data_IF_392927183549
#
_entry.id   IF_392927183549
#
_cell.length_a   1.000
_cell.length_b   1.000
_cell.length_c   1.000
_cell.angle_alpha   90.00
_cell.angle_beta   90.00
_cell.angle_gamma   90.00
#
_symmetry.space_group_name_H-M   'P 1'
#
loop_
_entity.id
_entity.type
_entity.pdbx_description
1 polymer ?
#
# COMPACT_ATOMS: atom_id res chain seq x y z
N UNK A 1 12.20 11.24 1.89
CA UNK A 1 11.33 12.10 1.46
C UNK A 1 11.88 13.43 2.35
N UNK A 2 12.24 13.67 3.25
CA UNK A 2 12.79 14.55 3.97
C UNK A 2 14.03 15.26 3.02
N UNK A 3 14.66 14.62 2.76
CA UNK A 3 16.07 14.96 1.88
C UNK A 3 15.09 15.49 -0.13
N UNK A 4 14.59 14.52 0.07
CA UNK A 4 14.23 15.41 -1.39
C UNK A 4 13.41 16.89 -1.29
N UNK A 5 12.62 16.88 -0.13
CA UNK A 5 12.13 18.20 -0.12
C UNK A 5 12.26 19.40 0.27
N UNK A 6 13.71 18.92 1.13
CA UNK A 6 15.04 19.85 1.33
C UNK A 6 15.73 19.79 -0.34
N UNK A 7 15.73 18.87 -0.61
CA UNK A 7 16.85 19.47 -2.17
C UNK A 7 16.09 19.93 -3.14
N UNK A 8 14.75 19.69 -3.31
CA UNK A 8 13.68 20.22 -4.58
C UNK A 8 12.59 20.55 -4.02
N UNK A 9 12.47 21.96 -3.33
CA UNK A 9 11.04 22.62 -2.47
C UNK A 9 10.30 22.32 -3.32
N UNK A 10 10.15 23.00 -5.12
CA UNK A 10 9.49 23.08 -5.74
C UNK A 10 8.85 21.28 -6.62
N UNK A 11 9.62 20.43 -6.07
CA UNK A 11 9.76 19.06 -6.97
C UNK A 11 8.23 18.28 -6.61
N UNK A 12 8.19 17.84 -7.49
CA UNK A 12 6.64 16.76 -7.10
C UNK A 12 7.37 15.29 -7.08
N UNK A 13 7.45 14.74 -6.66
CA UNK A 13 7.61 13.40 -6.84
C UNK A 13 6.86 12.58 -7.14
N UNK A 14 7.28 11.37 -7.88
CA UNK A 14 6.41 10.21 -7.91
C UNK A 14 6.51 8.61 -7.26
N UNK A 15 5.57 8.30 -6.18
CA UNK A 15 5.48 7.78 -5.53
C UNK A 15 5.55 6.36 -6.22
N UNK A 16 5.95 5.34 -6.12
CA UNK A 16 5.92 3.75 -6.30
C UNK A 16 6.26 2.91 -5.21
N UNK A 17 5.77 1.83 -4.76
CA UNK A 17 6.11 0.93 -3.94
C UNK A 17 6.35 -0.22 -4.77
N UNK A 18 5.93 -0.80 -5.55
CA UNK A 18 6.14 -1.63 -6.72
C UNK A 18 6.36 -1.50 -7.44
N UNK A 19 7.25 -1.70 -8.75
CA UNK A 19 6.61 -1.81 -10.01
C UNK A 19 7.36 -2.77 -10.83
N UNK A 20 7.67 -3.09 -12.55
CA UNK A 20 7.66 -4.21 -13.11
C UNK A 20 9.62 -4.45 -12.90
N UNK A 21 10.28 -3.66 -12.08
CA UNK A 21 11.77 -3.97 -12.09
C UNK A 21 12.19 -4.25 -10.69
N UNK A 22 11.12 -4.63 -9.78
CA UNK A 22 10.98 -4.65 -8.12
C UNK A 22 10.40 -5.92 -7.69
N UNK A 23 10.76 -6.34 -6.82
CA UNK A 23 10.13 -7.52 -5.76
C UNK A 23 8.94 -6.59 -5.27
N UNK A 24 7.31 -7.14 -5.30
CA UNK A 24 6.19 -6.78 -5.17
C UNK A 24 6.90 -6.17 -3.50
N UNK A 25 5.66 -4.98 -3.15
CA UNK A 25 6.04 -4.55 -2.05
C UNK A 25 6.06 -5.41 -0.77
N UNK A 26 4.58 -5.94 -0.69
CA UNK A 26 4.23 -7.09 -0.11
C UNK A 26 5.26 -8.23 0.52
N UNK A 27 5.96 -8.53 -0.71
CA UNK A 27 7.00 -9.73 -0.42
C UNK A 27 8.06 -9.32 0.00
N UNK A 28 8.48 -7.91 -0.50
CA UNK A 28 9.77 -7.53 -0.13
C UNK A 28 9.96 -6.79 1.36
N UNK A 29 8.68 -6.03 1.63
CA UNK A 29 8.58 -5.84 2.97
C UNK A 29 8.08 -6.36 3.72
N UNK A 30 7.19 -7.22 3.73
CA UNK A 30 6.32 -7.87 4.20
C UNK A 30 6.62 -9.11 4.73
N UNK A 31 7.78 -10.40 3.93
CA UNK A 31 8.05 -11.27 3.85
C UNK A 31 7.79 -12.29 5.26
N UNK A 32 7.96 -11.40 6.40
CA UNK A 32 8.16 -11.92 7.83
C UNK A 32 6.69 -11.33 8.62
N UNK A 33 5.49 -10.79 7.93
CA UNK A 33 4.42 -10.10 8.37
C UNK A 33 3.29 -11.55 8.50
N UNK A 34 3.00 -11.75 9.70
CA UNK A 34 1.64 -12.54 9.71
C UNK A 34 0.69 -12.66 8.66
N UNK A 35 -0.05 -10.96 9.03
CA UNK A 35 -0.65 -10.20 8.49
C UNK A 35 -0.97 -9.86 7.67
N UNK A 36 -0.69 -10.39 6.05
CA UNK A 36 -0.20 -9.61 4.84
C UNK A 36 -1.17 -8.30 4.12
N UNK A 37 -2.59 -9.00 4.44
CA UNK A 37 -3.36 -7.92 4.13
C UNK A 37 -3.95 -6.59 5.08
N UNK A 38 -3.64 -6.72 6.41
CA UNK A 38 -3.32 -5.47 7.03
C UNK A 38 -2.09 -4.83 6.49
N UNK A 39 -1.00 -5.25 6.60
CA UNK A 39 0.42 -4.96 6.05
C UNK A 39 -0.42 -4.10 4.32
N UNK A 40 -0.40 -4.78 3.34
CA UNK A 40 -1.21 -4.38 1.80
C UNK A 40 -1.78 -2.86 2.57
N UNK A 41 -3.03 -3.15 3.27
CA UNK A 41 -3.98 -1.78 3.50
C UNK A 41 -3.20 -0.97 4.18
N UNK A 42 -2.26 -1.26 4.96
CA UNK A 42 -1.40 0.17 5.34
C UNK A 42 -1.08 0.90 4.86
N UNK A 43 0.26 -0.11 3.52
CA UNK A 43 1.09 0.62 2.61
C UNK A 43 0.74 1.56 1.78
N UNK A 44 -0.58 0.84 1.27
CA UNK A 44 -1.52 1.33 0.83
C UNK A 44 -2.11 2.68 0.78
N UNK A 45 -2.32 3.22 2.50
CA UNK A 45 -3.04 3.82 2.44
C UNK A 45 -1.62 5.00 2.84
N UNK A 46 -0.34 4.57 3.29
CA UNK A 46 0.96 5.97 3.15
C UNK A 46 0.50 6.36 2.21
N UNK A 47 1.27 5.02 0.87
CA UNK A 47 1.43 5.59 -0.47
C UNK A 47 0.55 6.65 -1.02
N UNK A 48 -0.82 6.42 -0.89
CA UNK A 48 -1.77 7.61 -1.12
C UNK A 48 -2.01 8.78 -0.05
N UNK A 49 -1.51 8.73 0.96
CA UNK A 49 -1.01 9.90 1.63
C UNK A 49 -0.08 10.29 1.57
N UNK A 50 1.19 10.32 1.07
CA UNK A 50 2.33 10.69 0.84
C UNK A 50 2.41 12.06 0.29
N UNK A 51 2.85 13.44 -0.03
CA UNK A 51 2.95 14.26 -1.03
C UNK A 51 3.89 13.76 -2.50
N UNK A 52 2.78 13.96 -3.12
CA UNK A 52 3.46 13.58 -5.02
C UNK A 52 2.63 12.60 -5.72
N UNK A 53 2.56 12.25 -6.89
CA UNK A 53 2.08 11.62 -7.40
C UNK A 53 1.93 10.25 -7.10
N UNK A 54 1.15 9.51 -7.20
CA UNK A 54 1.21 8.11 -7.11
C UNK A 54 1.08 7.27 -8.31
N UNK A 55 1.79 6.35 -8.50
CA UNK A 55 1.93 5.01 -9.82
C UNK A 55 1.59 4.04 -8.74
N UNK A 56 0.32 3.30 -8.91
CA UNK A 56 0.40 2.09 -7.93
C UNK A 56 0.62 0.93 -9.30
N UNK A 57 1.14 -0.07 -8.94
CA UNK A 57 1.87 -0.99 -9.88
C UNK A 57 0.60 -2.06 -9.88
N UNK A 58 0.39 -3.02 -11.05
CA UNK A 58 -0.79 -3.96 -11.11
C UNK A 58 -0.74 -4.60 -10.61
N UNK A 59 -1.78 -5.71 -9.19
CA UNK A 59 -1.84 -6.44 -8.46
C UNK A 59 -1.33 -5.89 -6.87
N UNK A 60 -0.84 -5.04 -6.84
CA UNK A 60 -1.01 -4.33 -5.46
C UNK A 60 -2.64 -3.74 -4.63
N UNK A 61 -3.58 -3.77 -5.85
CA UNK A 61 -4.76 -3.78 -4.99
C UNK A 61 -5.37 -5.09 -4.77
N UNK A 62 -4.77 -6.12 -5.24
CA UNK A 62 -5.26 -7.25 -4.80
C UNK A 62 -4.00 -7.61 -3.38
N UNK A 63 -3.14 -7.01 -3.08
CA UNK A 63 -1.98 -7.87 -2.45
C UNK A 63 -1.51 -8.88 -2.93
N UNK A 64 -0.98 -8.97 -3.80
CA UNK A 64 -0.47 -9.90 -4.77
C UNK A 64 1.13 -10.01 -4.24
N UNK A 65 1.57 -10.81 -4.08
CA UNK A 65 3.33 -11.25 -3.86
C UNK A 65 4.24 -11.50 -5.13
N UNK A 66 5.22 -11.83 -4.32
CA UNK A 66 5.81 -11.92 -5.83
C UNK A 66 5.66 -13.47 -5.76
N UNK A 67 5.54 -13.69 -7.32
CA UNK A 67 5.42 -15.33 -7.71
C UNK A 67 7.13 -16.06 -7.66
N UNK A 68 6.62 -17.24 -7.03
CA UNK A 68 8.37 -18.10 -7.50
C UNK A 68 7.88 -19.38 -8.06
N UNK A 69 8.64 -18.46 -9.96
CA UNK A 69 8.74 -19.12 -10.55
C UNK A 69 9.77 -20.13 -11.24
N UNK A 70 9.11 -21.47 -11.74
CA UNK A 70 10.28 -22.38 -12.37
C UNK A 70 11.28 -22.07 -13.80
N UNK A 71 12.59 -22.07 -13.51
CA UNK A 71 13.84 -22.01 -14.19
C UNK A 71 12.78 -22.18 -15.73
N UNK A 72 12.02 -23.09 -15.89
CA UNK A 72 11.72 -23.09 -17.44
C UNK A 72 10.21 -22.54 -18.02
N UNK A 73 10.04 -21.60 -17.12
CA UNK A 73 8.91 -20.19 -17.25
C UNK A 73 9.58 -18.98 -17.01
N UNK A 74 10.44 -19.04 -16.43
CA UNK A 74 11.53 -17.85 -16.70
C UNK A 74 11.53 -16.77 -17.97
N UNK A 75 11.27 -15.72 -18.49
CA UNK A 75 11.59 -15.08 -19.76
C UNK A 75 12.41 -13.75 -19.87
N UNK A 76 12.77 -13.48 -18.31
CA UNK A 76 14.00 -12.75 -17.86
C UNK A 76 15.14 -13.32 -18.32
N UNK A 77 15.86 -12.17 -19.51
CA UNK A 77 17.54 -12.74 -19.46
C UNK A 77 18.14 -13.26 -18.06
N UNK A 78 18.15 -11.76 -17.51
CA UNK A 78 18.52 -12.28 -16.14
C UNK A 78 18.49 -12.88 -15.25
N UNK A 79 17.30 -13.43 -14.86
CA UNK A 79 16.46 -14.50 -14.38
C UNK A 79 17.47 -15.85 -14.61
N UNK A 80 17.41 -15.87 -16.04
CA UNK A 80 17.78 -17.64 -16.90
C UNK A 80 19.51 -17.48 -16.56
N UNK A 81 20.10 -15.90 -16.92
CA UNK A 81 21.96 -16.07 -16.65
C UNK A 81 22.09 -16.61 -15.65
N UNK A 82 21.20 -15.88 -14.14
CA UNK A 82 21.99 -15.92 -12.83
C UNK A 82 20.96 -16.66 -12.06
N UNK A 83 20.46 -17.98 -12.67
CA UNK A 83 19.84 -18.93 -11.71
C UNK A 83 20.79 -19.83 -11.16
N UNK A 84 20.13 -20.09 -9.70
CA UNK A 84 19.42 -20.03 -9.01
C UNK A 84 19.53 -18.42 -8.06
N UNK A 85 20.54 -17.92 -7.91
CA UNK A 85 20.86 -16.78 -6.88
C UNK A 85 20.26 -15.70 -7.39
N UNK A 86 19.74 -15.44 -8.95
CA UNK A 86 18.97 -14.39 -9.06
C UNK A 86 18.09 -14.89 -9.70
N UNK A 87 16.47 -14.86 -9.81
CA UNK A 87 15.35 -15.35 -10.51
C UNK A 87 14.87 -14.31 -11.67
N UNK A 88 15.77 -13.35 -11.47
CA UNK A 88 15.10 -12.07 -12.44
C UNK A 88 14.00 -10.99 -11.88
N UNK A 89 13.19 -10.68 -12.64
CA UNK A 89 11.89 -9.93 -12.54
C UNK A 89 10.66 -10.70 -12.80
N UNK A 90 10.66 -11.43 -13.53
CA UNK A 90 9.36 -12.22 -14.07
C UNK A 90 8.45 -12.17 -12.96
N UNK A 91 8.92 -12.51 -11.63
CA UNK A 91 8.09 -12.88 -10.77
C UNK A 91 7.01 -11.40 -9.98
N UNK A 92 7.34 -10.65 -10.52
CA UNK A 92 6.50 -9.60 -10.16
C UNK A 92 5.52 -8.86 -11.30
N UNK A 93 6.17 -9.73 -12.87
CA UNK A 93 5.11 -9.57 -14.14
C UNK A 93 4.34 -10.53 -14.22
N UNK A 94 4.02 -11.40 -13.37
CA UNK A 94 2.86 -12.45 -13.63
C UNK A 94 1.41 -11.92 -13.89
N UNK A 95 0.46 -12.15 -15.12
CA UNK A 95 -0.39 -11.86 -15.00
C UNK A 95 -1.43 -11.57 -14.30
N UNK A 96 -2.18 -10.26 -14.47
CA UNK A 96 -3.16 -9.59 -13.52
C UNK A 96 -4.36 -10.87 -13.10
N UNK A 97 -5.19 -11.33 -12.31
CA UNK A 97 -5.91 -12.31 -11.97
C UNK A 97 -7.25 -11.74 -12.22
N UNK A 98 -8.21 -12.11 -13.08
CA UNK A 98 -9.67 -11.46 -12.82
C UNK A 98 -10.60 -11.84 -12.03
N UNK A 99 -10.74 -13.57 -12.42
CA UNK A 99 -12.07 -14.63 -12.16
C UNK A 99 -11.33 -15.42 -11.80
N UNK A 100 -11.27 -16.55 -10.51
CA UNK A 100 -10.59 -17.43 -9.85
C UNK A 100 -11.25 -18.57 -10.82
N UNK A 101 -12.63 -18.48 -11.41
CA UNK A 101 -12.89 -19.40 -11.74
C UNK A 101 -13.16 -19.63 -12.94
N UNK A 102 -12.18 -19.17 -13.98
CA UNK A 102 -12.10 -18.86 -15.11
C UNK A 102 -10.73 -19.23 -15.50
N UNK A 103 -9.98 -19.75 -16.67
CA UNK A 103 -8.50 -20.30 -16.83
C UNK A 103 -7.86 -19.22 -17.38
N UNK A 104 -6.16 -19.24 -16.68
CA UNK A 104 -5.21 -18.28 -16.33
C UNK A 104 -5.82 -17.06 -15.73
N UNK A 105 -6.88 -17.62 -14.75
CA UNK A 105 -7.22 -16.49 -13.99
C UNK A 105 -8.22 -15.03 -14.58
N UNK A 106 -8.98 -15.50 -16.09
CA UNK A 106 -9.78 -14.66 -16.65
C UNK A 106 -8.89 -13.48 -17.29
N UNK A 107 -7.25 -13.96 -17.57
CA UNK A 107 -6.63 -12.95 -18.13
C UNK A 107 -6.28 -13.18 -19.65
N UNK A 108 -5.92 -14.11 -19.83
CA UNK A 108 -6.41 -14.97 -21.34
C UNK A 108 -6.76 -16.28 -21.53
N UNK A 109 -7.60 -16.42 -23.19
CA UNK A 109 -7.93 -17.83 -23.28
C UNK A 109 -7.20 -18.65 -23.72
N UNK A 110 -5.18 -18.43 -23.90
CA UNK A 110 -4.48 -18.94 -24.62
C UNK A 110 -3.50 -19.04 -23.08
N UNK A 111 -2.61 -19.63 -23.05
CA UNK A 111 -1.13 -19.73 -22.56
C UNK A 111 -0.56 -18.47 -22.18
N UNK A 112 -0.72 -17.84 -20.95
CA UNK A 112 -0.07 -16.33 -20.66
C UNK A 112 1.45 -16.55 -21.23
N UNK A 113 2.24 -15.41 -21.45
CA UNK A 113 3.86 -15.10 -21.34
C UNK A 113 4.23 -15.55 -20.18
N UNK A 114 4.11 -15.29 -19.13
CA UNK A 114 4.32 -16.27 -17.88
C UNK A 114 2.83 -16.63 -16.87
N UNK A 115 3.49 -17.83 -16.64
CA UNK A 115 1.93 -18.73 -15.61
C UNK A 115 1.53 -17.49 -14.42
N UNK A 116 0.38 -18.21 -14.22
CA UNK A 116 -0.65 -17.84 -13.44
C UNK A 116 -0.06 -18.29 -12.02
N UNK A 117 0.37 -17.80 -11.06
CA UNK A 117 0.40 -18.60 -9.79
C UNK A 117 -1.09 -19.18 -9.27
N UNK A 118 -1.04 -20.52 -8.70
CA UNK A 118 -2.32 -20.53 -7.92
C UNK A 118 -2.72 -19.66 -6.76
N UNK A 119 -1.85 -19.21 -6.11
CA UNK A 119 -1.62 -18.20 -5.01
C UNK A 119 -2.46 -16.64 -5.33
N UNK A 120 -1.96 -16.64 -6.57
CA UNK A 120 -2.59 -15.11 -7.29
C UNK A 120 -4.35 -15.46 -7.46
N UNK A 121 -4.65 -16.44 -8.02
CA UNK A 121 -6.18 -16.61 -8.58
C UNK A 121 -6.67 -16.69 -7.41
N UNK A 122 -6.51 -17.17 -6.01
CA UNK A 122 -7.23 -16.92 -4.77
C UNK A 122 -7.33 -15.46 -4.33
N UNK A 123 -6.35 -14.60 -4.57
CA UNK A 123 -6.76 -13.60 -4.81
C UNK A 123 -7.45 -12.55 -5.74
N UNK A 124 -8.21 -13.39 -6.71
CA UNK A 124 -8.63 -12.64 -7.89
C UNK A 124 -9.79 -11.36 -7.81
N UNK A 125 -9.94 -10.60 -8.84
CA UNK A 125 -11.20 -9.50 -8.60
C UNK A 125 -12.34 -10.24 -8.25
N UNK A 126 -12.77 -11.28 -9.08
CA UNK A 126 -13.99 -12.21 -8.61
C UNK A 126 -14.28 -12.56 -6.77
N UNK A 127 -12.92 -13.08 -6.46
CA UNK A 127 -12.88 -13.17 -5.03
C UNK A 127 -12.64 -11.99 -4.01
N UNK A 128 -12.13 -10.94 -4.22
CA UNK A 128 -12.06 -9.79 -3.58
C UNK A 128 -13.38 -8.51 -3.58
N UNK A 129 -13.51 -8.90 -5.12
CA UNK A 129 -14.85 -7.97 -5.19
C UNK A 129 -16.53 -8.19 -3.81
N UNK A 130 -16.63 -7.11 -3.35
CA UNK A 130 -17.77 -7.29 -2.64
C UNK A 130 -17.57 -7.70 -1.06
N UNK A 131 -16.42 -8.11 -0.92
CA UNK A 131 -15.78 -8.59 0.26
C UNK A 131 -15.05 -6.86 0.95
N UNK A 132 -15.77 -6.84 1.89
CA UNK A 132 -15.46 -5.41 2.47
C UNK A 132 -14.24 -5.73 3.14
N UNK A 133 -13.72 -6.63 3.95
CA UNK A 133 -12.41 -6.74 4.36
C UNK A 133 -11.56 -7.08 3.34
N UNK A 134 -11.75 -7.15 2.22
CA UNK A 134 -10.64 -7.47 0.88
C UNK A 134 -9.72 -6.06 1.06
N UNK A 135 -8.32 -6.80 0.21
CA UNK A 135 -7.41 -5.65 0.11
C UNK A 135 -8.12 -4.61 -1.15
N UNK A 136 -9.00 -5.33 -1.82
CA UNK A 136 -9.58 -4.84 -3.11
C UNK A 136 -10.03 -3.02 -2.42
N UNK A 137 -11.38 -4.17 -1.87
CA UNK A 137 -12.24 -2.70 -1.44
C UNK A 137 -11.70 -2.03 -0.23
N UNK A 138 -10.97 -2.44 0.53
CA UNK A 138 -9.83 -1.32 1.01
C UNK A 138 -9.24 -0.04 -0.25
N UNK A 139 -8.52 -0.88 -1.39
CA UNK A 139 -7.96 0.61 -1.87
C UNK A 139 -9.29 1.17 -2.62
N UNK A 140 -10.65 0.65 -3.50
CA UNK A 140 -11.33 1.24 -3.88
C UNK A 140 -11.84 2.71 -2.29
N UNK A 141 -12.60 2.23 -1.20
CA UNK A 141 -12.51 2.97 -0.13
C UNK A 141 -11.86 4.19 -0.26
N UNK A 142 -10.26 4.17 -0.01
CA UNK A 142 -9.42 4.56 0.78
C UNK A 142 -8.61 5.90 -0.55
N UNK A 143 -9.48 5.28 -1.80
CA UNK A 143 -9.26 6.26 -3.27
C UNK A 143 -10.32 7.08 -2.79
N UNK A 144 -11.36 6.75 -2.84
CA UNK A 144 -12.83 7.37 -2.39
C UNK A 144 -13.01 8.31 -1.48
N UNK A 145 -11.85 8.01 -0.10
CA UNK A 145 -11.73 8.76 0.95
C UNK A 145 -10.66 9.97 0.71
N UNK A 146 -9.54 9.71 -0.37
CA UNK A 146 -8.61 10.18 -0.55
C UNK A 146 -9.22 11.42 -1.51
N UNK A 147 -10.00 11.44 -2.20
CA UNK A 147 -10.85 11.94 -3.46
C UNK A 147 -11.24 13.56 -2.45
N UNK A 148 -12.28 12.98 -1.90
CA UNK A 148 -13.19 13.45 -0.63
C UNK A 148 -11.64 14.68 -0.04
N UNK A 149 -10.46 14.80 -0.17
CA UNK A 149 -9.20 15.37 0.97
C UNK A 149 -8.52 16.01 -0.45
N UNK A 150 -8.37 17.65 -0.22
CA UNK A 150 -7.72 17.91 -1.53
C UNK A 150 -6.03 17.98 -1.03
N UNK A 151 -6.32 17.88 0.54
CA UNK A 151 -5.07 17.96 1.47
C UNK A 151 -4.18 16.60 0.63
N UNK A 152 -4.91 15.42 0.63
CA UNK A 152 -4.05 14.78 -0.30
C UNK A 152 -3.59 14.72 -1.04
N UNK A 153 -4.09 15.15 -2.05
CA UNK A 153 -4.28 15.64 -3.34
C UNK A 153 -2.66 16.78 -3.59
N UNK A 154 -2.98 17.73 -3.62
CA UNK A 154 -1.63 18.88 -3.34
C UNK A 154 -1.44 19.68 -2.42
N UNK A 155 -1.33 18.69 -1.18
CA UNK A 155 -1.17 19.80 0.09
C UNK A 155 0.43 19.58 0.19
N UNK A 156 0.87 20.13 0.99
CA UNK A 156 2.30 20.25 2.06
C UNK A 156 2.47 18.91 2.75
N UNK A 157 3.54 18.26 2.91
CA UNK A 157 3.22 17.34 4.21
C UNK A 157 4.76 17.82 5.56
N UNK A 158 3.93 17.59 6.55
CA UNK A 158 5.22 18.23 7.62
C UNK A 158 5.32 16.66 8.39
N UNK A 159 6.21 16.35 8.74
CA UNK A 159 6.46 15.13 9.45
C UNK A 159 6.50 15.22 10.76
N UNK A 160 6.22 15.21 12.13
CA UNK A 160 6.54 14.77 13.39
C UNK A 160 7.33 13.88 14.17
N UNK A 161 8.21 13.89 15.08
CA UNK A 161 9.04 13.33 15.43
C UNK A 161 8.20 12.10 15.62
N UNK A 162 9.03 10.91 15.00
CA UNK A 162 8.65 9.44 15.30
C UNK A 162 8.33 9.15 17.17
N UNK A 163 7.10 8.52 17.06
CA UNK A 163 7.00 7.61 18.73
C UNK A 163 7.13 6.07 18.59
N UNK A 164 8.30 5.76 18.94
CA UNK A 164 8.48 4.34 18.71
C UNK A 164 8.36 3.98 17.35
N UNK A 165 7.80 2.71 17.51
CA UNK A 165 6.79 2.13 15.81
C UNK A 165 5.93 2.97 15.18
N UNK A 166 5.58 4.21 15.68
CA UNK A 166 4.46 4.79 14.67
C UNK A 166 5.10 6.02 14.26
N UNK A 167 4.72 6.25 12.83
CA UNK A 167 4.82 7.18 11.76
C UNK A 167 3.66 7.93 11.63
N UNK A 168 4.47 9.64 12.05
CA UNK A 168 3.61 10.81 12.26
C UNK A 168 3.32 11.83 11.08
N UNK A 169 2.55 12.14 10.42
CA UNK A 169 2.74 13.28 9.35
C UNK A 169 1.08 14.01 9.22
N UNK A 170 1.13 15.35 8.91
CA UNK A 170 0.36 16.07 8.59
C UNK A 170 0.16 16.43 6.88
N UNK A 171 -0.93 16.87 6.50
CA UNK A 171 -1.06 17.36 5.12
C UNK A 171 -1.90 18.31 5.46
N UNK A 172 -1.37 19.47 4.38
CA UNK A 172 -2.33 20.60 4.96
C UNK A 172 -2.36 21.52 2.70
N UNK A 173 -3.49 21.79 3.21
CA UNK A 173 -3.96 22.35 1.44
C UNK A 173 -4.85 23.15 2.03
N UNK A 174 -4.99 24.55 1.95
CA UNK A 174 -5.81 25.98 2.40
C UNK A 174 -6.17 25.50 3.35
N UNK A 175 -7.32 25.57 4.02
CA UNK A 175 -7.95 25.64 5.56
C UNK A 175 -8.09 23.74 6.03
N UNK A 176 -7.46 22.53 4.95
CA UNK A 176 -7.64 21.43 5.49
C UNK A 176 -6.07 21.29 5.94
N UNK A 177 -6.09 20.68 7.26
CA UNK A 177 -5.12 19.69 7.73
C UNK A 177 -5.76 18.65 8.47
N UNK A 178 -4.88 17.61 8.03
CA UNK A 178 -5.19 16.35 8.29
C UNK A 178 -4.07 15.52 8.54
N UNK A 179 -3.89 14.92 9.65
CA UNK A 179 -3.02 14.57 10.64
C UNK A 179 -3.14 12.85 10.15
N UNK A 180 -2.14 11.83 9.49
CA UNK A 180 -1.78 10.74 9.20
C UNK A 180 -0.64 9.69 10.10
N UNK A 181 -1.32 9.12 10.89
CA UNK A 181 -0.83 8.38 11.69
C UNK A 181 -0.76 6.97 11.90
N UNK A 182 0.46 6.48 11.66
CA UNK A 182 0.62 4.33 10.81
C UNK A 182 1.54 3.74 12.22
N UNK A 183 0.96 2.84 12.79
CA UNK A 183 1.65 1.87 13.13
C UNK A 183 2.30 0.76 12.56
N UNK A 184 3.67 1.11 12.37
CA UNK A 184 4.38 0.65 11.46
C UNK A 184 5.09 -0.87 12.05
N UNK A 185 4.28 -1.80 13.19
CA UNK A 185 4.61 -2.79 14.07
C UNK A 185 3.23 -3.90 13.87
N UNK A 186 3.61 -4.93 13.50
CA UNK A 186 3.30 -5.95 14.43
C UNK A 186 2.37 -6.45 15.55
N UNK A 187 2.50 -5.12 16.68
CA UNK A 187 2.25 -5.25 17.61
C UNK A 187 0.77 -3.86 17.70
N UNK A 188 -0.03 -4.08 18.71
CA UNK A 188 -0.49 -2.85 18.96
C UNK A 188 0.51 -1.78 19.59
N UNK A 189 0.27 -0.40 19.10
CA UNK A 189 0.98 0.66 19.41
C UNK A 189 0.45 1.92 19.68
N UNK A 190 0.81 2.54 20.56
CA UNK A 190 0.39 4.22 20.91
C UNK A 190 0.77 5.09 20.76
N UNK A 191 0.26 6.21 20.54
CA UNK A 191 1.03 7.67 20.38
C UNK A 191 0.36 8.58 20.88
N UNK A 192 1.06 9.85 21.41
CA UNK A 192 0.61 11.17 21.55
C UNK A 192 0.39 12.11 20.02
N UNK A 193 -1.21 12.66 20.24
CA UNK A 193 -1.49 13.44 19.21
C UNK A 193 -0.73 14.68 19.20
N UNK A 194 -0.06 15.44 17.71
CA UNK A 194 0.53 16.72 17.92
C UNK A 194 -0.60 17.83 18.60
N UNK A 195 -0.01 18.79 19.37
CA UNK A 195 -1.18 19.61 20.02
C UNK A 195 -2.32 20.28 19.00
N UNK A 196 -3.19 20.28 19.16
CA UNK A 196 -4.45 20.57 18.72
C UNK A 196 -5.79 19.78 18.55
N UNK A 197 -6.44 20.53 18.06
CA UNK A 197 -8.06 20.28 18.27
C UNK A 197 -8.52 19.21 17.05
N UNK A 198 -8.26 18.14 17.27
CA UNK A 198 -8.21 16.69 16.29
C UNK A 198 -9.71 16.03 16.39
N UNK A 199 -10.06 16.10 15.14
CA UNK A 199 -11.03 15.47 14.92
C UNK A 199 -11.58 14.28 13.99
N UNK A 200 -11.63 12.83 14.10
CA UNK A 200 -11.29 11.72 13.49
C UNK A 200 -12.23 11.90 12.47
N UNK A 201 -11.40 11.56 11.60
CA UNK A 201 -12.01 11.32 9.74
C UNK A 201 -12.68 9.84 10.08
N UNK A 202 -13.64 9.26 9.37
CA UNK A 202 -14.17 8.46 8.77
C UNK A 202 -14.32 7.56 7.91
N UNK A 203 -14.58 6.64 6.93
CA UNK A 203 -14.95 6.51 5.84
C UNK A 203 -13.38 5.55 5.49
N UNK A 204 -11.83 5.78 5.75
CA UNK A 204 -10.88 5.09 5.68
C UNK A 204 -10.52 3.68 5.47
N UNK A 205 -11.52 3.39 6.33
CA UNK A 205 -11.60 1.83 6.44
C UNK A 205 -10.51 1.18 7.52
N UNK A 206 -9.95 2.15 8.92
CA UNK A 206 -9.04 1.49 9.52
C UNK A 206 -10.10 1.80 10.93
N UNK A 207 -9.57 0.85 11.58
CA UNK A 207 -10.49 0.78 13.17
C UNK A 207 -9.30 1.49 14.41
N UNK A 208 -9.34 2.68 14.83
CA UNK A 208 -8.84 3.36 15.70
C UNK A 208 -9.34 4.16 16.88
N UNK A 209 -9.10 4.23 18.11
CA UNK A 209 -9.67 5.03 18.74
C UNK A 209 -8.74 6.08 19.31
N UNK A 210 -9.16 7.28 19.82
CA UNK A 210 -8.21 8.21 20.18
C UNK A 210 -9.34 8.53 21.85
N UNK A 211 -8.48 8.47 22.74
CA UNK A 211 -9.15 9.31 24.33
C UNK A 211 -7.88 10.50 24.58
N UNK A 212 -8.94 11.68 24.53
CA UNK A 212 -7.69 12.81 24.67
C UNK A 212 -7.10 13.33 23.65
N UNK A 213 -5.84 12.70 24.09
CA UNK A 213 -4.81 13.41 23.38
C UNK A 213 -3.76 11.67 22.71
N UNK A 214 -4.26 11.23 23.34
CA UNK A 214 -3.92 9.49 22.92
C UNK A 214 -4.50 8.76 22.17
N UNK A 215 -3.57 8.14 21.25
CA UNK A 215 -4.34 6.98 20.25
C UNK A 215 -3.96 5.66 20.70
N UNK A 216 -4.83 4.77 20.46
CA UNK A 216 -4.32 3.28 20.37
C UNK A 216 -4.69 2.72 19.30
N UNK A 217 -3.34 2.33 18.15
CA UNK A 217 -3.72 1.88 16.85
C UNK A 217 -3.49 0.61 16.97
N UNK A 218 -4.21 -0.22 16.42
CA UNK A 218 -3.72 -2.22 16.04
C UNK A 218 -2.35 -2.33 15.26
N UNK A 219 -2.23 -3.33 15.22
CA UNK A 219 -1.32 -3.31 14.28
C UNK A 219 -1.59 -3.81 12.80
N UNK A 220 -0.60 -2.88 12.38
CA UNK A 220 -0.49 -2.34 10.85
C UNK A 220 -1.77 -1.44 10.85
N UNK A 221 -1.94 -0.92 11.53
CA UNK A 221 -3.60 0.50 11.85
C UNK A 221 -3.09 1.57 11.30
N UNK A 222 -3.85 2.57 11.24
CA UNK A 222 -3.85 3.76 10.63
C UNK A 222 -5.02 4.38 11.37
N UNK A 223 -4.90 6.07 11.45
CA UNK A 223 -5.52 6.60 12.41
C UNK A 223 -5.55 7.91 11.11
N UNK A 224 -6.77 8.81 11.10
CA UNK A 224 -6.77 9.76 10.46
C UNK A 224 -7.56 10.84 10.81
N UNK A 225 -7.29 12.40 11.23
CA UNK A 225 -8.07 13.40 11.72
C UNK A 225 -7.55 14.98 11.31
N UNK A 226 -8.38 15.82 11.09
CA UNK A 226 -8.54 17.06 11.04
C UNK A 226 -8.46 17.81 12.00
N UNK A 227 -7.92 18.84 11.73
CA UNK A 227 -7.42 19.84 12.66
C UNK A 227 -8.71 20.73 12.60
N UNK A 228 -9.53 20.94 13.51
CA UNK A 228 -10.46 22.08 13.57
C UNK A 228 -10.47 23.18 13.49
#
# INVERSE_FOLDING_TARGET
MKDFGAAAPAGWACWAFSNHDVIRHVSRWGSLVADREAFAKQYSAILMTLRGSICLYQGEELGLTEADLAYGDLQDPYGIQFWPEFKGRDGCRTPMVWDSQVAQGGFSTEKPWLPVPVEHILRAVSVQSGDENSVLEHYRRFLAFRKQHPAFASGDIAFFPPQDDVLLYSRSFGNETILCVFNMSALEGSAELPAGDWQALAGHGFASEHYGNKIDIPAWGAYFARLA
#
